data_IF_026063082337
#
_entry.id   IF_026063082337
#
_cell.length_a   1.000
_cell.length_b   1.000
_cell.length_c   1.000
_cell.angle_alpha   90.00
_cell.angle_beta   90.00
_cell.angle_gamma   90.00
#
_symmetry.space_group_name_H-M   'P 1'
#
loop_
_entity.id
_entity.type
_entity.pdbx_description
1 polymer ?
#
# COMPACT_ATOMS: atom_id res chain seq x y z
N UNK A 1 -4.99 34.99 82.15
CA UNK A 1 -4.42 33.27 81.95
C UNK A 1 -5.68 32.95 81.30
N UNK A 2 -5.63 32.83 80.08
CA UNK A 2 -6.56 32.24 79.24
C UNK A 2 -6.86 32.49 77.59
N UNK A 3 -5.54 32.95 77.08
CA UNK A 3 -5.61 33.30 75.54
C UNK A 3 -4.58 32.48 74.83
N UNK A 4 -3.97 31.30 75.71
CA UNK A 4 -2.54 30.73 74.57
C UNK A 4 -2.35 29.44 74.36
N UNK A 5 -3.20 28.83 74.24
CA UNK A 5 -3.97 27.21 73.94
C UNK A 5 -4.87 26.87 72.75
N UNK A 6 -5.20 27.97 71.72
CA UNK A 6 -6.08 27.55 70.80
C UNK A 6 -5.32 27.72 69.40
N UNK A 7 -3.79 28.04 69.31
CA UNK A 7 -3.39 28.21 68.06
C UNK A 7 -2.12 27.26 68.05
N UNK A 8 -2.54 26.06 68.16
CA UNK A 8 -1.48 24.98 68.04
C UNK A 8 -2.42 23.67 67.42
N UNK A 9 -3.63 23.66 67.11
CA UNK A 9 -3.97 22.61 66.79
C UNK A 9 -4.68 22.58 64.94
N UNK A 10 -3.76 23.81 64.34
CA UNK A 10 -4.16 23.65 63.01
C UNK A 10 -3.10 23.53 61.99
N UNK A 11 -1.92 22.92 62.40
CA UNK A 11 -0.86 22.65 61.33
C UNK A 11 -0.93 21.08 61.42
N UNK A 12 -1.28 20.03 61.75
CA UNK A 12 -1.68 19.06 61.21
C UNK A 12 -2.55 18.13 60.47
N UNK A 13 -2.37 18.75 58.76
CA UNK A 13 -3.37 18.12 57.92
C UNK A 13 -2.66 18.25 56.50
N UNK A 14 -1.67 18.32 56.18
CA UNK A 14 -1.55 18.46 55.13
C UNK A 14 -0.37 17.01 54.92
N UNK A 15 -0.98 16.07 54.69
CA UNK A 15 -0.48 14.80 54.21
C UNK A 15 -0.15 15.29 52.74
N UNK A 16 1.30 14.21 52.48
CA UNK A 16 1.94 14.79 51.12
C UNK A 16 1.01 13.85 50.32
N UNK A 17 0.03 14.64 49.35
CA UNK A 17 -0.32 13.96 47.73
C UNK A 17 0.69 13.11 47.64
N UNK A 18 0.13 11.45 47.88
CA UNK A 18 1.22 10.83 46.95
C UNK A 18 0.71 11.23 45.71
N UNK A 19 1.76 11.97 45.45
CA UNK A 19 2.03 12.07 43.45
C UNK A 19 2.03 10.69 43.02
N UNK A 20 1.39 10.00 42.57
CA UNK A 20 1.06 8.95 41.87
C UNK A 20 2.12 9.03 40.61
N UNK A 21 3.14 8.18 40.67
CA UNK A 21 4.09 8.64 39.52
C UNK A 21 2.83 8.07 38.25
N UNK A 22 2.80 8.60 37.65
CA UNK A 22 2.03 8.62 36.45
C UNK A 22 3.38 7.38 35.40
N UNK A 23 3.28 6.40 35.52
CA UNK A 23 4.19 5.70 35.09
C UNK A 23 3.93 5.84 33.44
N UNK A 24 4.68 6.56 32.95
CA UNK A 24 4.61 6.50 31.97
C UNK A 24 4.63 5.11 30.59
N UNK A 25 3.24 5.40 30.52
CA UNK A 25 2.78 3.80 29.50
C UNK A 25 3.98 3.90 28.37
N UNK A 26 4.43 2.72 28.55
CA UNK A 26 5.39 2.49 27.41
C UNK A 26 4.93 2.17 26.22
N UNK A 27 4.94 2.88 25.21
CA UNK A 27 4.10 2.52 24.03
C UNK A 27 5.24 1.31 23.42
N UNK A 28 4.21 0.35 22.63
CA UNK A 28 3.10 0.18 22.70
C UNK A 28 2.64 -0.43 24.09
N UNK A 29 1.97 -0.03 24.45
CA UNK A 29 1.11 -0.85 25.34
C UNK A 29 -0.79 -1.90 25.47
N UNK A 30 -1.08 -1.38 24.22
CA UNK A 30 -1.97 -2.10 23.51
C UNK A 30 -1.36 -2.44 22.39
N UNK A 31 -2.52 -3.68 21.27
CA UNK A 31 -2.12 -3.92 19.61
C UNK A 31 -2.47 -2.61 18.99
N UNK A 32 -1.84 -2.55 17.95
CA UNK A 32 -1.74 -1.49 16.76
C UNK A 32 -1.91 -2.33 15.68
N UNK A 33 -2.74 -1.20 15.13
CA UNK A 33 -4.01 -1.75 13.81
C UNK A 33 -3.32 -0.96 12.96
N UNK A 34 -2.49 -2.03 11.67
CA UNK A 34 -2.01 -1.67 10.48
C UNK A 34 -3.32 -1.97 9.43
N UNK A 35 -4.02 -0.66 9.08
CA UNK A 35 -4.81 -0.85 7.94
C UNK A 35 -3.99 -1.11 6.09
N UNK A 36 -4.61 -2.00 5.62
CA UNK A 36 -4.04 -2.36 4.54
C UNK A 36 -4.99 -1.52 3.63
N UNK A 37 -4.85 -0.65 2.71
CA UNK A 37 -6.59 -0.18 1.61
C UNK A 37 -6.67 -0.56 0.62
N UNK A 38 -5.92 -2.40 0.13
CA UNK A 38 -6.13 -3.42 -0.68
C UNK A 38 -6.90 -4.43 0.00
N UNK A 39 -7.05 -5.56 -1.27
CA UNK A 39 -7.33 -6.70 -0.82
C UNK A 39 -6.43 -7.55 -0.41
N UNK A 40 -6.59 -8.85 0.46
CA UNK A 40 -5.62 -9.88 0.93
C UNK A 40 -4.29 -9.91 -0.06
N UNK A 41 -3.49 -10.47 -0.29
CA UNK A 41 -2.46 -11.62 -1.53
C UNK A 41 -1.84 -10.49 -2.86
N UNK A 42 -2.29 -8.85 -2.08
CA UNK A 42 -1.53 -8.00 -3.21
C UNK A 42 -0.22 -8.01 -2.66
N UNK A 43 0.85 -7.32 -3.46
CA UNK A 43 2.13 -6.74 -2.68
C UNK A 43 2.16 -6.09 -1.43
N UNK A 44 0.66 -4.84 -1.36
CA UNK A 44 1.36 -4.08 0.34
C UNK A 44 0.73 -4.96 0.77
N UNK A 45 -0.42 -5.98 1.20
CA UNK A 45 -0.59 -6.86 1.99
C UNK A 45 0.19 -7.89 2.94
N UNK A 46 1.22 -8.60 1.96
CA UNK A 46 2.65 -9.36 1.92
C UNK A 46 3.12 -8.67 2.56
N UNK A 47 3.94 -7.53 2.16
CA UNK A 47 4.71 -6.54 3.01
C UNK A 47 4.12 -6.31 4.17
N UNK A 48 2.95 -5.43 4.03
CA UNK A 48 2.62 -5.06 5.96
C UNK A 48 2.23 -6.40 6.53
N UNK A 49 2.13 -7.64 6.34
CA UNK A 49 2.03 -8.58 6.97
C UNK A 49 3.52 -9.07 7.74
N UNK A 50 4.39 -8.81 6.68
CA UNK A 50 5.54 -9.29 7.09
C UNK A 50 6.30 -8.13 8.05
N UNK A 51 5.99 -7.14 7.80
CA UNK A 51 6.32 -5.83 8.81
C UNK A 51 5.28 -5.57 10.40
N UNK A 52 3.97 -6.14 10.06
CA UNK A 52 3.08 -6.73 11.23
C UNK A 52 3.71 -7.55 12.21
N UNK A 53 3.95 -8.57 11.67
CA UNK A 53 5.05 -9.80 12.28
C UNK A 53 6.03 -9.38 12.88
N UNK A 54 7.09 -8.60 11.92
CA UNK A 54 8.62 -8.57 13.21
C UNK A 54 8.30 -6.93 14.19
N UNK A 55 7.17 -6.22 14.06
CA UNK A 55 7.08 -5.35 14.89
C UNK A 55 6.35 -5.65 16.38
N UNK A 56 5.63 -7.36 15.94
CA UNK A 56 5.04 -7.68 16.94
C UNK A 56 5.95 -8.87 17.64
N UNK A 57 6.91 -9.15 17.21
CA UNK A 57 8.02 -9.47 17.65
C UNK A 57 8.97 -8.76 18.24
N UNK A 58 9.53 -7.49 17.97
CA UNK A 58 10.21 -6.38 18.80
C UNK A 58 9.38 -5.83 19.82
N UNK A 59 7.88 -5.48 19.49
CA UNK A 59 7.42 -4.72 20.68
C UNK A 59 6.79 -5.53 21.88
N UNK A 60 6.34 -7.10 21.42
CA UNK A 60 6.23 -8.00 22.15
C UNK A 60 4.20 -7.54 22.56
N UNK A 61 3.83 -6.51 21.62
CA UNK A 61 2.59 -6.47 21.68
C UNK A 61 2.19 -6.65 19.94
N UNK A 62 0.99 -7.24 19.62
CA UNK A 62 0.27 -7.52 18.07
C UNK A 62 0.27 -6.73 17.58
N UNK A 63 0.61 -6.44 16.65
CA UNK A 63 -0.04 -5.67 15.05
C UNK A 63 -0.60 -6.35 14.41
N UNK A 64 -2.16 -5.67 14.52
CA UNK A 64 -3.26 -6.34 13.37
C UNK A 64 -3.55 -6.08 12.21
N UNK A 65 -3.42 -6.78 11.56
CA UNK A 65 -3.55 -6.14 9.66
C UNK A 65 -4.95 -6.64 9.48
N UNK A 66 -5.56 -5.22 9.40
CA UNK A 66 -6.62 -5.04 8.84
C UNK A 66 -6.79 -4.48 7.08
N UNK A 67 -7.43 -5.48 6.04
CA UNK A 67 -7.24 -5.30 4.97
C UNK A 67 -9.03 -4.35 4.97
N UNK A 68 -9.14 -2.92 4.26
CA UNK A 68 -10.33 -2.39 4.05
C UNK A 68 -10.15 -1.56 2.63
N UNK A 69 -10.17 -2.06 1.67
CA UNK A 69 -10.49 -2.02 -0.05
C UNK A 69 -11.32 -1.39 -0.31
N UNK A 70 -11.33 -0.42 -1.36
CA UNK A 70 -12.06 0.25 -2.04
C UNK A 70 -11.81 1.68 -2.29
N UNK A 71 -12.24 2.30 -3.42
CA UNK A 71 -12.00 3.37 -4.07
C UNK A 71 -10.27 3.86 -4.77
N UNK A 72 -9.93 3.07 -5.00
CA UNK A 72 -8.02 3.09 -5.21
C UNK A 72 -7.21 3.11 -3.65
N UNK A 73 -8.11 2.48 -3.12
CA UNK A 73 -7.55 2.69 -1.19
C UNK A 73 -8.13 3.91 -0.62
N UNK A 74 -9.15 4.67 -1.21
CA UNK A 74 -9.21 6.35 -0.30
C UNK A 74 -9.79 5.83 0.88
N UNK A 75 -10.87 4.17 0.98
CA UNK A 75 -11.56 3.89 2.02
C UNK A 75 -10.72 3.69 3.00
N UNK A 76 -9.60 2.65 3.32
CA UNK A 76 -8.85 2.32 4.11
C UNK A 76 -7.98 3.57 4.84
N UNK A 77 -7.28 4.86 3.64
CA UNK A 77 -6.64 5.86 4.28
C UNK A 77 -7.48 6.58 4.93
N UNK A 78 -8.88 6.98 4.47
CA UNK A 78 -9.82 7.59 5.55
C UNK A 78 -10.08 7.28 6.90
N UNK A 79 -10.55 6.06 6.58
CA UNK A 79 -10.55 5.67 8.21
C UNK A 79 -9.26 5.77 8.75
N UNK A 80 -8.10 5.61 8.17
CA UNK A 80 -7.03 5.97 9.14
C UNK A 80 -6.79 7.64 9.81
N UNK A 81 -7.23 8.55 8.60
CA UNK A 81 -6.91 9.75 8.71
C UNK A 81 -8.21 10.33 9.81
N UNK A 82 -9.13 9.70 10.35
CA UNK A 82 -10.51 9.97 10.89
C UNK A 82 -9.94 9.13 12.24
N UNK A 83 -9.16 8.20 12.41
CA UNK A 83 -8.77 7.30 13.78
C UNK A 83 -8.38 8.34 14.52
N UNK A 84 -8.13 8.39 15.98
CA UNK A 84 -7.00 9.15 17.08
C UNK A 84 -6.20 8.86 16.50
N UNK A 85 -5.05 10.11 16.52
CA UNK A 85 -4.07 10.46 16.44
C UNK A 85 -2.73 10.05 17.48
N UNK A 86 -3.09 8.74 18.31
CA UNK A 86 -2.97 8.20 19.33
C UNK A 86 -1.59 7.28 18.94
N UNK A 87 -1.27 7.04 17.64
CA UNK A 87 -0.03 5.82 17.34
C UNK A 87 -0.60 4.59 17.19
N UNK A 88 -1.94 4.01 17.53
CA UNK A 88 -2.28 2.63 17.41
C UNK A 88 -3.39 2.32 16.43
N UNK A 89 -3.53 3.37 15.12
CA UNK A 89 -3.66 2.97 14.00
C UNK A 89 -3.20 3.61 12.81
N UNK A 90 -2.31 2.77 11.86
CA UNK A 90 -1.76 3.37 10.97
C UNK A 90 -1.81 2.80 9.44
N UNK A 91 -1.37 3.49 8.29
CA UNK A 91 -1.54 3.03 7.26
C UNK A 91 -0.56 2.27 6.18
N UNK A 92 -0.60 1.05 5.58
CA UNK A 92 0.63 0.77 4.59
C UNK A 92 0.08 2.02 3.78
N UNK A 93 0.07 2.88 3.89
CA UNK A 93 0.22 4.06 2.09
C UNK A 93 0.75 3.66 1.00
N UNK A 94 0.05 3.69 -0.10
CA UNK A 94 0.43 3.71 -1.31
C UNK A 94 0.63 4.94 -2.42
N UNK A 95 1.23 4.88 -3.39
CA UNK A 95 1.02 5.68 -4.42
C UNK A 95 0.04 6.37 -4.71
N UNK A 96 -0.79 5.03 -5.06
CA UNK A 96 -2.23 5.67 -5.15
C UNK A 96 -2.56 6.93 -4.02
N UNK A 97 -2.86 5.96 -2.87
CA UNK A 97 -3.59 7.00 -1.77
C UNK A 97 -2.88 8.51 -1.38
N UNK A 98 -1.57 8.23 -1.37
CA UNK A 98 -1.24 9.90 -1.01
C UNK A 98 -0.52 10.39 -2.29
N UNK A 99 -0.21 10.35 -3.25
CA UNK A 99 0.14 10.89 -4.69
C UNK A 99 -0.42 11.01 -5.34
N UNK A 100 -1.26 10.31 -6.57
CA UNK A 100 -2.46 9.71 -7.07
C UNK A 100 -3.76 10.82 -7.43
N UNK A 101 -4.12 10.08 -6.25
CA UNK A 101 -5.33 10.01 -6.16
C UNK A 101 -6.36 11.52 -5.76
N UNK A 102 -5.12 12.26 -4.97
CA UNK A 102 -5.77 13.50 -4.98
C UNK A 102 -5.62 14.29 -6.39
N UNK A 103 -5.51 14.29 -7.42
CA UNK A 103 -4.93 14.91 -8.94
C UNK A 103 -6.18 13.79 -9.82
N UNK A 104 -6.19 12.42 -9.59
CA UNK A 104 -7.45 11.73 -9.99
C UNK A 104 -8.93 12.00 -9.77
N UNK A 105 -8.99 11.93 -8.29
CA UNK A 105 -10.33 12.24 -7.38
C UNK A 105 -11.32 13.65 -7.42
N UNK A 106 -12.16 13.79 -8.71
CA UNK A 106 -12.53 15.10 -8.06
C UNK A 106 -13.17 15.47 -6.38
N UNK A 107 -13.03 14.46 -5.85
CA UNK A 107 -13.67 14.89 -4.24
C UNK A 107 -12.14 14.04 -3.37
N UNK A 108 -11.62 14.44 -2.73
CA UNK A 108 -10.82 13.28 -1.91
C UNK A 108 -11.54 13.59 -0.33
N UNK A 109 -11.74 12.36 0.23
CA UNK A 109 -12.35 12.31 1.88
C UNK A 109 -11.39 12.68 2.73
N UNK A 110 -9.98 13.01 2.51
CA UNK A 110 -8.91 13.14 3.96
C UNK A 110 -8.07 14.11 2.76
N UNK A 111 -7.13 15.09 3.19
CA UNK A 111 -5.99 15.53 2.64
C UNK A 111 -4.96 14.37 3.00
N UNK A 112 -4.48 14.14 1.92
CA UNK A 112 -2.97 13.39 1.66
C UNK A 112 -2.14 13.65 2.65
N UNK A 113 -1.63 14.95 2.76
CA UNK A 113 -0.44 15.45 3.70
C UNK A 113 -0.83 15.94 4.77
N UNK A 114 -1.97 16.47 5.22
CA UNK A 114 -2.79 16.99 6.70
C UNK A 114 -2.64 16.28 7.50
N UNK A 115 -3.34 15.29 7.07
CA UNK A 115 -4.54 14.46 7.91
C UNK A 115 -3.28 12.96 8.38
N UNK A 116 -2.06 12.99 8.31
CA UNK A 116 -1.26 11.70 8.26
C UNK A 116 -0.08 12.32 8.49
N UNK A 117 0.63 11.42 9.44
CA UNK A 117 2.10 11.83 10.10
C UNK A 117 2.76 10.52 9.42
N UNK A 118 4.01 10.92 8.64
CA UNK A 118 4.61 9.95 7.51
C UNK A 118 5.49 9.38 8.97
N UNK A 119 5.57 8.15 8.78
CA UNK A 119 6.84 7.22 9.74
C UNK A 119 8.15 6.63 9.11
N UNK A 120 8.07 6.12 7.94
CA UNK A 120 8.83 5.73 7.21
C UNK A 120 8.58 5.73 5.73
N UNK A 121 9.41 5.73 4.75
CA UNK A 121 9.39 4.72 2.91
C UNK A 121 9.73 3.16 3.50
N UNK A 122 8.42 2.29 3.10
CA UNK A 122 8.74 1.15 3.53
C UNK A 122 9.57 0.05 2.28
N UNK A 123 9.30 0.42 1.19
CA UNK A 123 9.83 -0.03 0.47
C UNK A 123 9.81 0.73 -0.92
N UNK A 124 10.76 0.67 -2.15
CA UNK A 124 10.68 0.83 -3.48
C UNK A 124 10.52 -0.37 -4.38
N UNK A 125 9.14 -0.72 -5.53
CA UNK A 125 9.32 -1.94 -6.14
C UNK A 125 9.13 -1.20 -7.47
N UNK A 126 9.75 -1.74 -8.41
CA UNK A 126 9.87 -1.20 -9.94
C UNK A 126 8.49 -2.38 -9.93
N UNK A 127 8.02 -2.09 -10.84
CA UNK A 127 6.90 -2.69 -12.05
C UNK A 127 7.69 -3.74 -12.97
N UNK A 128 7.15 -4.56 -13.76
CA UNK A 128 7.28 -5.57 -14.90
C UNK A 128 6.30 -5.38 -15.37
N UNK A 129 6.34 -5.37 -16.80
CA UNK A 129 5.59 -6.06 -17.90
C UNK A 129 4.91 -7.68 -17.71
N UNK A 130 3.91 -7.91 -17.19
CA UNK A 130 3.52 -9.21 -17.81
C UNK A 130 2.89 -9.82 -18.77
N UNK A 131 2.92 -10.42 -19.45
CA UNK A 131 1.72 -11.63 -20.50
C UNK A 131 1.47 -12.99 -19.79
N UNK A 132 0.17 -13.64 -19.77
CA UNK A 132 -0.15 -14.48 -19.59
C UNK A 132 1.27 -15.72 -20.09
N UNK A 133 1.54 -17.00 -19.73
CA UNK A 133 2.52 -18.04 -20.26
C UNK A 133 1.94 -18.33 -21.34
N UNK A 134 0.78 -18.50 -21.66
CA UNK A 134 0.26 -19.53 -22.83
C UNK A 134 -0.11 -17.60 -24.02
N UNK A 135 0.63 -16.88 -23.70
CA UNK A 135 0.21 -15.61 -24.77
C UNK A 135 1.42 -15.67 -25.70
N UNK A 136 0.95 -16.02 -26.78
CA UNK A 136 1.74 -15.79 -27.87
C UNK A 136 3.12 -14.76 -27.95
N UNK A 137 3.02 -13.60 -27.16
CA UNK A 137 3.64 -12.49 -27.24
C UNK A 137 4.76 -12.55 -26.29
N UNK A 138 6.10 -12.76 -26.41
CA UNK A 138 7.88 -12.81 -25.98
C UNK A 138 8.31 -11.89 -25.21
N UNK A 139 8.04 -10.28 -26.46
CA UNK A 139 8.93 -9.52 -26.31
C UNK A 139 7.85 -8.40 -26.33
N UNK A 140 8.51 -6.97 -26.13
CA UNK A 140 8.18 -5.56 -25.77
C UNK A 140 7.40 -5.69 -27.52
N UNK A 141 8.57 -5.50 -28.20
CA UNK A 141 7.48 -4.97 -29.92
C UNK A 141 6.87 -6.00 -30.70
N UNK A 142 6.97 -7.59 -29.83
CA UNK A 142 5.49 -7.81 -30.19
C UNK A 142 4.41 -7.92 -29.66
N UNK A 143 4.21 -7.42 -28.61
CA UNK A 143 3.10 -6.66 -27.68
C UNK A 143 2.78 -5.73 -28.28
N UNK A 144 3.45 -4.43 -28.95
CA UNK A 144 3.56 -3.02 -29.37
C UNK A 144 2.66 -3.51 -30.81
N UNK A 145 3.17 -4.64 -31.37
CA UNK A 145 2.97 -4.91 -32.83
C UNK A 145 1.28 -5.48 -32.86
N UNK A 146 0.99 -6.43 -31.88
CA UNK A 146 -0.48 -7.26 -31.42
C UNK A 146 -1.06 -5.89 -31.56
N UNK A 147 -0.96 -5.30 -30.02
CA UNK A 147 -1.90 -4.19 -29.99
C UNK A 147 -1.98 -3.00 -30.94
N UNK A 148 -1.13 -2.63 -32.03
CA UNK A 148 -1.58 -2.13 -33.40
C UNK A 148 -2.37 -2.98 -34.11
N UNK A 149 -2.00 -3.65 -34.33
CA UNK A 149 -2.70 -4.97 -34.82
C UNK A 149 -4.43 -4.77 -34.89
N UNK A 150 -4.41 -4.65 -33.30
CA UNK A 150 -5.72 -5.31 -32.97
C UNK A 150 -6.34 -4.05 -31.91
N UNK A 151 -6.16 -2.82 -32.92
CA UNK A 151 -7.03 -1.74 -32.01
C UNK A 151 -8.20 -1.44 -31.23
N UNK A 152 -8.22 -1.25 -30.04
CA UNK A 152 -9.48 -1.39 -29.22
C UNK A 152 -10.12 -2.67 -28.40
N UNK A 153 -9.42 -3.64 -28.98
CA UNK A 153 -9.54 -4.85 -28.57
C UNK A 153 -8.30 -5.85 -27.55
N UNK A 154 -7.23 -4.86 -27.35
CA UNK A 154 -5.98 -4.81 -26.26
C UNK A 154 -6.20 -4.57 -25.02
N UNK A 155 -6.64 -5.31 -24.52
CA UNK A 155 -7.05 -4.85 -22.57
C UNK A 155 -5.70 -4.70 -21.82
N UNK A 156 -4.91 -4.06 -21.12
CA UNK A 156 -4.65 -4.27 -19.67
C UNK A 156 -5.22 -4.01 -18.28
N UNK A 157 -4.53 -5.01 -17.38
CA UNK A 157 -5.40 -4.93 -16.60
C UNK A 157 -4.30 -4.23 -15.55
N UNK A 158 -5.37 -3.71 -14.22
CA UNK A 158 -3.96 -2.83 -12.89
C UNK A 158 -5.34 -2.93 -11.71
N UNK A 159 -4.44 -3.28 -11.04
CA UNK A 159 -4.89 -3.26 -9.59
C UNK A 159 -5.97 -2.15 -8.72
N UNK A 160 -5.74 -0.89 -9.39
CA UNK A 160 -7.06 -0.04 -9.58
C UNK A 160 -6.68 1.20 -10.28
N UNK A 161 -7.38 2.17 -10.41
CA UNK A 161 -7.23 3.33 -10.98
C UNK A 161 -6.27 4.28 -10.33
N UNK A 162 -5.68 4.55 -10.89
CA UNK A 162 -4.10 5.49 -9.66
C UNK A 162 -3.19 4.19 -9.33
N UNK A 163 -3.57 3.51 -9.56
CA UNK A 163 -2.34 2.70 -9.29
C UNK A 163 -0.92 2.56 -10.20
N UNK A 164 0.10 2.19 -9.80
CA UNK A 164 1.29 2.37 -10.47
C UNK A 164 1.35 1.34 -11.90
N UNK A 165 0.75 0.46 -11.72
CA UNK A 165 0.35 -0.85 -12.93
C UNK A 165 -0.70 0.32 -14.11
N UNK A 166 -1.67 1.22 -13.69
CA UNK A 166 -2.60 2.41 -14.40
C UNK A 166 -1.41 2.64 -14.81
N UNK A 167 -1.01 3.85 -13.94
CA UNK A 167 -0.26 4.98 -14.61
C UNK A 167 0.98 4.53 -15.77
N UNK A 168 1.72 3.01 -15.63
CA UNK A 168 2.76 2.55 -16.75
C UNK A 168 1.57 2.40 -17.82
N UNK A 169 0.57 1.76 -17.85
CA UNK A 169 -0.10 1.07 -18.80
C UNK A 169 -0.50 2.73 -19.81
N UNK A 170 -1.04 3.36 -18.89
CA UNK A 170 -1.24 5.08 -19.60
C UNK A 170 0.15 4.96 -20.51
N UNK A 171 0.94 5.46 -19.55
CA UNK A 171 2.47 5.48 -20.28
C UNK A 171 2.38 5.12 -21.53
N UNK A 172 2.85 3.27 -21.70
CA UNK A 172 2.76 2.59 -22.67
C UNK A 172 2.12 3.39 -23.87
N UNK A 173 0.63 2.99 -23.27
CA UNK A 173 -0.62 3.66 -24.49
C UNK A 173 0.32 5.02 -25.51
N UNK A 174 0.45 6.25 -24.58
CA UNK A 174 1.44 7.45 -24.86
C UNK A 174 2.17 7.14 -25.67
N UNK A 175 3.14 6.53 -25.18
CA UNK A 175 4.74 6.39 -25.54
C UNK A 175 4.40 5.15 -27.51
N UNK A 176 3.56 4.52 -27.36
CA UNK A 176 3.80 2.92 -28.42
C UNK A 176 2.51 3.97 -29.45
N UNK A 177 1.94 4.96 -29.14
CA UNK A 177 0.77 5.12 -30.16
C UNK A 177 0.05 3.99 -30.04
N UNK A 178 -0.05 3.22 -28.86
CA UNK A 178 -1.51 1.72 -29.27
C UNK A 178 -2.50 2.22 -28.48
N UNK A 179 -3.67 1.74 -29.04
CA UNK A 179 -5.27 1.62 -28.82
C UNK A 179 -5.26 1.06 -27.73
N UNK A 180 -5.14 0.56 -26.95
CA UNK A 180 -5.58 -0.07 -25.66
C UNK A 180 -6.00 -0.17 -24.69
N UNK A 181 -6.90 -0.47 -24.15
CA UNK A 181 -8.13 -0.43 -23.07
C UNK A 181 -7.72 -0.93 -21.58
N UNK A 182 -7.26 0.33 -20.55
CA UNK A 182 -7.55 0.02 -18.97
C UNK A 182 -8.73 -0.73 -18.50
N UNK A 183 -8.63 -1.71 -17.84
CA UNK A 183 -9.80 -2.67 -17.08
C UNK A 183 -9.11 -2.31 -15.29
N UNK A 184 -9.40 -2.04 -14.64
CA UNK A 184 -9.55 -1.40 -13.71
C UNK A 184 -9.98 -2.76 -12.47
N UNK A 185 -9.04 -3.47 -11.60
CA UNK A 185 -9.68 -4.72 -10.65
C UNK A 185 -9.50 -3.62 -9.22
N UNK A 186 -9.72 -4.30 -8.00
CA UNK A 186 -10.24 -4.46 -6.80
C UNK A 186 -8.55 -5.04 -6.05
N UNK A 187 -7.72 -4.76 -6.70
CA UNK A 187 -6.22 -5.02 -6.06
C UNK A 187 -5.39 -5.64 -7.34
N UNK A 188 -4.21 -5.83 -6.92
CA UNK A 188 -3.02 -6.50 -7.67
C UNK A 188 -3.38 -8.41 -8.36
N UNK A 189 -4.04 -8.87 -7.23
CA UNK A 189 -4.40 -10.43 -6.85
C UNK A 189 -5.54 -10.44 -8.30
N UNK A 190 -6.52 -10.37 -8.06
CA UNK A 190 -7.76 -10.06 -9.26
C UNK A 190 -7.78 -9.57 -10.41
N UNK A 191 -6.43 -8.84 -10.62
CA UNK A 191 -5.79 -8.54 -12.51
C UNK A 191 -5.23 -9.60 -12.79
N UNK A 192 -4.27 -10.19 -11.70
CA UNK A 192 -3.64 -11.11 -12.01
C UNK A 192 -4.06 -11.85 -12.33
N UNK A 193 -5.33 -12.75 -11.49
CA UNK A 193 -6.46 -14.27 -12.08
C UNK A 193 -6.97 -13.50 -13.54
N UNK A 194 -7.73 -12.57 -13.72
CA UNK A 194 -7.89 -11.68 -15.20
C UNK A 194 -6.79 -11.87 -16.42
N UNK A 195 -5.53 -11.62 -16.03
CA UNK A 195 -4.21 -11.55 -17.30
C UNK A 195 -4.31 -13.45 -17.40
N UNK A 196 -4.33 -14.20 -16.52
CA UNK A 196 -4.52 -15.67 -16.42
C UNK A 196 -5.68 -16.12 -17.01
N UNK A 197 -6.71 -16.16 -16.73
CA UNK A 197 -8.03 -15.71 -17.76
C UNK A 197 -8.07 -15.87 -19.03
N UNK A 198 -7.16 -14.83 -19.50
CA UNK A 198 -7.15 -14.14 -21.16
C UNK A 198 -7.91 -12.83 -20.73
N UNK A 199 -9.05 -12.38 -19.79
CA UNK A 199 -10.03 -11.25 -19.95
C UNK A 199 -8.96 -9.88 -20.13
N UNK A 200 -7.56 -9.92 -19.90
CA UNK A 200 -6.61 -8.68 -20.11
C UNK A 200 -5.52 -9.48 -20.60
N UNK A 201 -4.95 -8.91 -21.65
CA UNK A 201 -3.84 -9.50 -22.85
C UNK A 201 -2.24 -9.39 -21.84
N UNK A 202 -1.97 -8.31 -21.19
CA UNK A 202 -1.30 -7.82 -20.57
C UNK A 202 -1.50 -6.83 -18.85
N UNK A 203 -0.37 -7.10 -18.08
CA UNK A 203 -0.42 -6.03 -16.99
C UNK A 203 0.83 -5.52 -16.60
N UNK A 204 1.09 -4.30 -15.62
CA UNK A 204 1.62 -4.04 -15.10
C UNK A 204 2.19 -3.85 -13.49
N UNK A 205 2.85 -4.96 -13.41
CA UNK A 205 2.77 -5.59 -11.87
C UNK A 205 4.09 -5.33 -11.01
N UNK A 206 4.08 -5.27 -9.65
CA UNK A 206 5.09 -5.52 -8.60
C UNK A 206 5.98 -6.41 -9.19
N UNK A 207 7.52 -6.05 -9.03
CA UNK A 207 8.53 -7.12 -9.60
C UNK A 207 8.47 -8.14 -8.84
N UNK A 208 8.22 -7.73 -7.14
CA UNK A 208 8.60 -9.34 -6.32
C UNK A 208 7.71 -9.50 -6.29
N UNK A 209 5.87 -9.13 -6.51
CA UNK A 209 5.44 -10.05 -6.80
C UNK A 209 5.31 -11.05 -7.72
N UNK A 210 5.39 -10.50 -8.83
CA UNK A 210 5.41 -11.30 -10.34
C UNK A 210 6.45 -11.88 -10.23
N UNK A 211 7.74 -12.08 -10.06
CA UNK A 211 8.06 -12.96 -9.66
C UNK A 211 7.76 -14.05 -9.45
N UNK A 212 6.94 -14.29 -8.15
CA UNK A 212 6.50 -15.44 -7.64
C UNK A 212 5.69 -15.98 -8.96
N UNK A 213 4.87 -15.51 -9.45
CA UNK A 213 4.67 -16.30 -10.69
C UNK A 213 5.02 -16.52 -11.98
N UNK A 214 6.49 -15.81 -12.19
CA UNK A 214 7.19 -16.53 -13.01
C UNK A 214 7.89 -17.54 -12.61
N UNK A 215 8.33 -18.11 -11.15
CA UNK A 215 8.73 -18.55 -10.92
C UNK A 215 7.63 -20.38 -11.02
N UNK A 216 6.43 -19.68 -11.03
CA UNK A 216 5.52 -20.80 -11.37
C UNK A 216 4.96 -21.21 -12.36
N UNK A 217 5.76 -20.40 -13.50
CA UNK A 217 5.58 -20.68 -14.73
C UNK A 217 4.01 -20.42 -15.63
N UNK A 218 3.27 -19.19 -15.19
CA UNK A 218 2.12 -18.80 -15.00
C UNK A 218 1.87 -17.67 -15.93
N UNK A 219 2.97 -16.84 -15.47
CA UNK A 219 3.56 -15.39 -16.22
C UNK A 219 4.36 -15.50 -17.05
N UNK A 220 4.54 -14.81 -17.96
CA UNK A 220 6.00 -14.38 -18.79
C UNK A 220 6.09 -12.73 -18.23
N UNK A 221 7.38 -12.25 -17.72
CA UNK A 221 7.82 -11.06 -18.14
C UNK A 221 8.60 -11.13 -19.02
N UNK A 222 8.41 -9.77 -19.46
CA UNK A 222 8.99 -8.68 -20.43
C UNK A 222 9.81 -7.75 -20.39
N UNK A 223 9.49 -7.25 -19.50
CA UNK A 223 10.42 -5.39 -19.04
C UNK A 223 10.11 -5.20 -17.47
N UNK A 224 11.33 -4.46 -16.93
CA UNK A 224 11.00 -3.64 -16.11
C UNK A 224 10.67 -2.29 -16.28
N UNK A 225 10.09 -1.52 -15.47
CA UNK A 225 10.16 0.11 -15.62
C UNK A 225 10.92 0.97 -15.33
N UNK A 226 12.04 0.25 -14.98
CA UNK A 226 13.15 1.28 -14.06
C UNK A 226 14.35 1.56 -15.18
N UNK A 227 15.11 2.51 -15.31
CA UNK A 227 16.03 2.90 -16.66
C UNK A 227 17.04 2.22 -16.40
N UNK A 228 17.49 1.14 -15.00
CA UNK A 228 17.83 0.65 -15.03
C UNK A 228 17.97 -0.85 -14.47
N UNK A 229 18.16 -2.25 -15.59
CA UNK A 229 18.41 -3.48 -14.97
C UNK A 229 18.21 -3.89 -13.26
N UNK A 230 16.63 -4.47 -13.20
CA UNK A 230 16.80 -4.61 -11.76
C UNK A 230 17.62 -5.42 -11.24
N UNK A 231 17.99 -5.51 -9.84
CA UNK A 231 18.87 -6.36 -9.28
C UNK A 231 18.04 -7.62 -8.88
N UNK A 232 16.88 -7.37 -8.92
CA UNK A 232 16.24 -9.02 -8.88
C UNK A 232 15.39 -9.87 -10.15
N UNK A 233 15.38 -8.94 -10.91
CA UNK A 233 15.42 -9.57 -12.36
C UNK A 233 17.11 -8.93 -13.58
N UNK A 234 17.73 -9.33 -13.17
CA UNK A 234 18.92 -8.89 -14.20
C UNK A 234 18.68 -9.32 -15.51
N UNK A 235 17.85 -10.09 -15.82
CA UNK A 235 18.06 -10.92 -16.91
C UNK A 235 17.12 -10.06 -18.05
N UNK A 236 15.92 -9.48 -17.22
CA UNK A 236 14.79 -8.66 -18.08
C UNK A 236 15.78 -7.14 -18.64
N UNK A 237 14.99 -6.59 -19.67
CA UNK A 237 15.64 -5.29 -20.38
C UNK A 237 14.72 -4.11 -19.71
N UNK A 238 14.86 -3.38 -19.66
CA UNK A 238 14.42 -1.95 -19.44
C UNK A 238 13.41 -0.97 -20.16
#
# INVERSE_FOLDING_TARGET
>A
IGAALALAALLAGVAPGSAADASAQTFPSKPIKLVIPFPPGGSLDNIGRLIAQKLSEAWGQQVVVENKPGAGGNIGADAVAKSPPDGYTVVMGALSTHAVNPSLYKSMPYDAVKDFAPISNVAITPNVLIVSAKSPIHTLPELIAYAKANPGKTNFGSGSNGSAGHLAGELFKIETGTDVMHIPYKGGAPALQALLAGDTQFMFDNLANAMAQVKGGTVRPIAVTTAQRSRLAPELPT
#
